data_IF_563592249705
#
_entry.id   IF_563592249705
#
_cell.length_a   1.000
_cell.length_b   1.000
_cell.length_c   1.000
_cell.angle_alpha   90.00
_cell.angle_beta   90.00
_cell.angle_gamma   90.00
#
_symmetry.space_group_name_H-M   'P 1'
#
loop_
_entity.id
_entity.type
_entity.pdbx_description
1 polymer ?
#
# COMPACT_ATOMS: atom_id res chain seq x y z
N UNK A 1 1.08 -10.47 17.02
CA UNK A 1 1.49 -9.62 15.85
C UNK A 1 0.35 -8.35 16.33
N UNK A 2 -0.55 -8.13 16.81
CA UNK A 2 -1.58 -7.14 16.67
C UNK A 2 -0.73 -6.28 18.03
N UNK A 3 -0.23 -6.72 18.77
CA UNK A 3 0.47 -5.94 20.27
C UNK A 3 1.57 -5.33 19.30
N UNK A 4 2.21 -5.90 19.01
CA UNK A 4 3.77 -5.52 17.48
C UNK A 4 3.00 -4.62 16.95
N UNK A 5 1.95 -4.36 16.20
CA UNK A 5 1.58 -3.77 15.14
C UNK A 5 0.81 -2.19 15.92
N UNK A 6 0.27 -2.23 16.76
CA UNK A 6 -0.03 -1.22 17.96
C UNK A 6 1.12 -0.21 18.81
N UNK A 7 2.01 -1.24 18.83
CA UNK A 7 3.50 -0.43 19.86
C UNK A 7 3.63 0.51 18.66
N UNK A 8 4.10 0.33 17.52
CA UNK A 8 5.03 0.71 16.53
C UNK A 8 3.77 1.67 15.77
N UNK A 9 2.48 1.24 15.80
CA UNK A 9 1.21 2.67 14.89
C UNK A 9 1.85 3.50 16.00
N UNK A 10 1.93 3.78 17.56
CA UNK A 10 1.93 4.72 18.72
C UNK A 10 3.01 4.83 18.68
N UNK A 11 4.78 4.58 17.53
CA UNK A 11 5.73 5.48 17.65
C UNK A 11 5.61 5.91 16.42
N UNK A 12 4.65 5.76 14.97
CA UNK A 12 4.72 6.83 14.27
C UNK A 12 4.12 7.83 14.36
N UNK A 13 2.87 7.40 15.36
CA UNK A 13 2.11 8.78 15.43
C UNK A 13 3.27 9.61 16.55
N UNK A 14 3.63 9.03 17.58
CA UNK A 14 4.73 10.15 18.40
C UNK A 14 5.50 10.97 17.87
N UNK A 15 6.09 10.11 17.14
CA UNK A 15 7.10 10.69 16.41
C UNK A 15 7.34 11.80 15.38
N UNK A 16 5.78 11.81 14.89
CA UNK A 16 5.04 12.64 13.27
C UNK A 16 5.70 11.75 12.18
N UNK A 17 5.90 10.69 11.81
CA UNK A 17 6.42 9.40 10.85
C UNK A 17 5.81 9.82 9.77
N UNK A 18 3.96 10.46 9.74
CA UNK A 18 3.54 10.89 8.67
C UNK A 18 3.90 12.20 7.86
N UNK A 19 4.61 12.80 8.42
CA UNK A 19 5.17 13.67 8.57
C UNK A 19 6.62 13.64 6.90
N UNK A 20 6.98 12.63 6.75
CA UNK A 20 7.40 12.30 5.81
C UNK A 20 6.83 11.23 4.29
N UNK A 21 7.30 11.20 3.35
CA UNK A 21 6.36 10.60 2.67
C UNK A 21 6.73 8.77 2.21
N UNK A 22 7.95 8.32 2.99
CA UNK A 22 8.47 7.29 3.31
C UNK A 22 8.31 7.07 4.72
N UNK A 23 8.03 5.95 5.28
CA UNK A 23 7.77 5.53 6.50
C UNK A 23 8.86 4.45 7.11
N UNK A 24 10.03 5.16 7.78
CA UNK A 24 11.40 4.65 8.28
C UNK A 24 10.60 4.51 10.35
N UNK A 25 10.34 3.03 10.20
CA UNK A 25 10.29 2.82 11.67
C UNK A 25 11.46 2.40 12.22
N UNK A 26 12.02 2.31 13.47
CA UNK A 26 12.85 1.86 14.15
C UNK A 26 12.37 0.79 14.94
N UNK A 27 13.15 -0.13 15.04
CA UNK A 27 12.76 -1.24 16.12
C UNK A 27 14.30 -1.61 16.94
N UNK A 28 13.86 -1.39 18.68
CA UNK A 28 14.87 -2.08 19.38
C UNK A 28 14.78 -3.52 19.98
N UNK A 29 15.47 -4.32 20.42
CA UNK A 29 15.40 -5.37 21.40
C UNK A 29 14.27 -4.95 22.24
N UNK A 30 14.09 -4.59 23.01
CA UNK A 30 12.67 -4.22 23.93
C UNK A 30 11.80 -4.59 23.31
N UNK A 31 11.19 -3.87 22.25
CA UNK A 31 9.82 -4.06 21.35
C UNK A 31 9.90 -5.73 20.97
N UNK A 32 10.69 -6.28 21.31
CA UNK A 32 10.68 -7.54 20.81
C UNK A 32 9.86 -8.63 19.87
N UNK A 33 9.84 -7.64 18.93
CA UNK A 33 9.52 -7.96 17.50
C UNK A 33 10.32 -8.48 16.54
N UNK A 34 9.46 -10.06 16.37
CA UNK A 34 10.32 -10.86 15.66
C UNK A 34 10.79 -10.20 13.81
N UNK A 35 12.17 -11.04 13.13
CA UNK A 35 12.36 -10.11 12.03
C UNK A 35 11.24 -10.75 11.01
N UNK A 36 10.29 -11.80 11.42
CA UNK A 36 9.53 -12.52 10.44
C UNK A 36 8.71 -11.64 10.25
N UNK A 37 7.92 -10.88 11.32
CA UNK A 37 6.56 -10.27 11.43
C UNK A 37 7.01 -8.72 10.96
N UNK A 38 7.99 -8.14 10.69
CA UNK A 38 8.56 -6.41 10.40
C UNK A 38 7.71 -7.01 8.71
N UNK A 39 8.37 -7.70 7.86
CA UNK A 39 7.31 -7.53 6.38
C UNK A 39 5.77 -7.33 6.69
N UNK A 40 5.55 -8.62 7.33
CA UNK A 40 3.94 -8.26 7.33
C UNK A 40 3.33 -6.96 7.96
N UNK A 41 4.11 -6.36 9.41
CA UNK A 41 3.81 -5.25 9.50
C UNK A 41 3.92 -4.09 8.56
N UNK A 42 5.25 -3.79 7.53
CA UNK A 42 4.90 -3.20 6.79
C UNK A 42 3.74 -3.31 5.96
N UNK A 43 4.02 -4.25 5.26
CA UNK A 43 2.18 -4.26 4.30
C UNK A 43 1.02 -3.69 5.11
N UNK A 44 0.99 -4.35 6.69
CA UNK A 44 -0.19 -3.48 7.05
C UNK A 44 0.19 -1.99 6.78
N UNK A 45 1.03 -1.17 7.54
CA UNK A 45 1.11 0.17 7.21
C UNK A 45 1.44 0.75 6.28
N UNK A 46 1.81 0.00 4.85
CA UNK A 46 1.63 1.09 3.34
C UNK A 46 0.15 0.45 3.21
N UNK A 47 -0.87 -0.42 3.63
CA UNK A 47 -2.34 -0.27 3.27
C UNK A 47 -2.59 1.01 4.04
N UNK A 48 -2.37 0.94 5.18
CA UNK A 48 -3.05 1.74 5.89
C UNK A 48 -2.54 3.52 5.76
N UNK A 49 -1.39 3.52 5.72
CA UNK A 49 -1.28 5.08 5.77
C UNK A 49 -0.22 5.56 4.32
N UNK A 50 -1.16 4.43 3.48
CA UNK A 50 -0.47 4.78 1.77
C UNK A 50 1.14 5.49 1.58
N UNK A 51 1.64 5.13 2.11
CA UNK A 51 3.52 5.54 2.25
C UNK A 51 4.12 3.84 2.25
N UNK A 52 5.11 4.02 1.09
CA UNK A 52 5.95 3.02 1.41
C UNK A 52 7.02 2.56 2.93
N UNK A 53 6.88 1.49 3.51
CA UNK A 53 7.58 1.68 4.73
C UNK A 53 8.86 0.49 4.67
N UNK A 54 9.70 0.96 5.75
CA UNK A 54 11.01 0.01 6.40
C UNK A 54 10.17 -0.06 7.82
N UNK A 55 10.91 -1.12 8.12
CA UNK A 55 10.57 -1.89 9.35
C UNK A 55 11.88 -2.52 9.78
N UNK A 56 13.22 -1.49 10.57
CA UNK A 56 14.70 -1.07 10.59
C UNK A 56 15.09 -1.83 12.18
N UNK A 57 15.90 -1.97 12.42
CA UNK A 57 17.15 -2.14 13.65
C UNK A 57 18.31 -1.65 13.09
N UNK A 58 18.91 -0.98 14.14
CA UNK A 58 19.52 -0.67 14.39
C UNK A 58 21.21 -1.72 14.99
N UNK A 59 22.08 -2.15 14.15
CA UNK A 59 23.04 -2.44 14.17
C UNK A 59 24.57 -2.20 15.42
N UNK A 60 25.02 -2.84 15.73
CA UNK A 60 26.54 -1.98 17.01
C UNK A 60 27.55 -1.17 15.90
N UNK A 61 27.13 -1.53 14.43
CA UNK A 61 27.76 -0.34 13.69
C UNK A 61 27.60 0.42 12.74
N UNK A 62 26.27 1.25 13.40
CA UNK A 62 25.22 2.17 13.03
C UNK A 62 24.50 1.63 11.81
N UNK A 63 24.29 0.61 11.08
CA UNK A 63 23.42 0.71 9.99
C UNK A 63 22.05 0.01 10.59
N UNK A 64 20.67 0.24 10.05
CA UNK A 64 19.60 0.03 10.11
C UNK A 64 19.00 -0.90 9.27
N UNK A 65 18.80 -2.17 9.33
CA UNK A 65 18.96 -3.64 8.48
C UNK A 65 17.22 -4.01 8.98
N UNK A 66 16.44 -4.09 7.88
CA UNK A 66 15.16 -4.80 8.07
C UNK A 66 14.00 -5.25 6.94
N UNK A 67 13.17 -5.04 7.04
CA UNK A 67 12.19 -5.44 5.94
C UNK A 67 11.63 -3.99 5.41
N UNK A 68 11.55 -3.89 4.02
CA UNK A 68 10.56 -2.88 3.33
C UNK A 68 9.82 -3.34 2.48
N UNK A 69 8.70 -2.94 2.52
CA UNK A 69 7.34 -3.37 1.58
C UNK A 69 6.94 -1.59 1.05
N UNK A 70 6.51 -1.53 -0.61
CA UNK A 70 5.74 -0.35 -1.45
C UNK A 70 4.24 -1.07 -1.80
N UNK A 71 4.25 -0.29 -2.59
CA UNK A 71 3.20 -1.08 -3.16
C UNK A 71 3.09 -0.37 -5.13
N UNK A 72 2.92 -0.93 -6.20
CA UNK A 72 3.35 -0.85 -7.66
C UNK A 72 2.07 -0.02 -7.90
N UNK A 73 0.69 0.43 -7.36
CA UNK A 73 -0.03 1.68 -7.81
C UNK A 73 0.17 2.60 -7.21
N UNK A 74 1.52 2.87 -6.35
CA UNK A 74 1.63 3.96 -6.45
C UNK A 74 2.59 4.85 -7.85
N UNK A 75 1.77 6.14 -8.45
CA UNK A 75 2.22 6.63 -9.83
C UNK A 75 3.74 6.76 -9.52
N UNK A 76 4.32 7.36 -8.73
CA UNK A 76 5.97 7.85 -8.37
C UNK A 76 6.82 7.10 -7.79
N UNK A 77 6.32 5.83 -7.20
CA UNK A 77 7.31 5.47 -6.86
C UNK A 77 6.73 3.81 -6.71
N UNK A 78 6.04 3.12 -8.14
CA UNK A 78 5.79 1.88 -8.11
C UNK A 78 6.84 0.98 -7.89
N UNK A 79 8.05 1.37 -7.83
CA UNK A 79 9.00 0.59 -7.72
C UNK A 79 9.72 0.94 -6.06
N UNK A 80 9.71 0.33 -4.79
CA UNK A 80 9.95 1.04 -3.82
C UNK A 80 11.86 1.00 -3.98
N UNK A 81 12.13 -0.11 -4.34
CA UNK A 81 13.80 -0.85 -4.39
C UNK A 81 14.48 -0.03 -5.16
N UNK A 82 14.10 0.54 -6.44
CA UNK A 82 14.45 1.01 -7.46
C UNK A 82 14.65 2.57 -6.66
N UNK A 83 13.30 3.05 -6.45
CA UNK A 83 13.39 4.66 -5.95
C UNK A 83 14.52 4.54 -4.67
N UNK A 84 14.91 3.77 -4.01
CA UNK A 84 15.93 3.53 -2.56
C UNK A 84 17.01 3.45 -3.07
N UNK A 85 17.19 2.73 -4.45
CA UNK A 85 18.77 2.54 -5.21
C UNK A 85 19.09 3.55 -5.37
N UNK A 86 18.26 4.22 -6.30
CA UNK A 86 18.57 5.02 -7.18
C UNK A 86 18.30 6.65 -6.21
N UNK A 87 18.58 6.76 -5.01
CA UNK A 87 18.82 7.53 -4.20
C UNK A 87 20.14 7.60 -3.55
N UNK A 88 20.95 6.09 -3.95
CA UNK A 88 22.42 6.53 -3.57
C UNK A 88 22.53 6.36 -1.92
N UNK A 89 21.85 6.43 -1.49
CA UNK A 89 21.82 6.85 -0.10
C UNK A 89 21.87 5.24 0.56
N UNK A 90 21.48 4.14 0.30
CA UNK A 90 21.42 3.19 0.95
C UNK A 90 22.40 2.09 0.71
N UNK A 91 22.59 1.26 1.60
CA UNK A 91 23.88 0.03 1.30
C UNK A 91 23.50 -0.85 0.30
N UNK A 92 22.33 -1.19 0.53
CA UNK A 92 21.86 -2.33 -0.23
C UNK A 92 20.34 -2.75 -0.18
N UNK A 93 19.26 -3.19 -1.14
CA UNK A 93 18.18 -3.60 -1.10
C UNK A 93 18.04 -4.76 -1.44
N UNK A 94 17.77 -6.05 -1.40
CA UNK A 94 17.79 -7.06 -1.61
C UNK A 94 16.70 -7.79 -1.45
N UNK A 95 15.99 -8.54 -2.91
CA UNK A 95 14.39 -9.20 -3.05
C UNK A 95 13.93 -7.91 -4.36
N UNK A 96 12.26 -8.68 -3.82
CA UNK A 96 11.40 -8.26 -5.50
C UNK A 96 11.43 -6.54 -4.90
N UNK A 97 10.56 -5.68 -6.08
CA UNK A 97 10.89 -4.06 -6.21
C UNK A 97 10.21 -3.92 -4.45
N UNK A 98 8.76 -4.19 -4.37
CA UNK A 98 7.78 -3.97 -3.35
C UNK A 98 8.42 -4.84 -2.16
N UNK A 99 8.58 -5.55 -2.05
CA UNK A 99 9.42 -6.77 -0.79
C UNK A 99 10.49 -7.09 -0.82
N UNK A 100 11.52 -6.46 0.16
CA UNK A 100 12.64 -6.54 0.60
C UNK A 100 13.15 -6.52 1.49
N UNK A 101 14.54 -6.85 1.85
CA UNK A 101 15.44 -6.48 2.65
C UNK A 101 15.69 -5.09 2.45
N UNK A 102 16.15 -4.21 3.31
CA UNK A 102 17.14 -2.97 3.10
C UNK A 102 18.65 -3.06 4.42
N UNK A 103 19.00 -1.76 4.03
CA UNK A 103 20.46 -1.64 5.00
C UNK A 103 20.52 -0.36 4.28
N UNK A 104 20.49 0.74 5.71
CA UNK A 104 20.51 2.58 5.75
C UNK A 104 21.72 2.47 6.67
N UNK A 105 22.94 3.29 6.31
CA UNK A 105 23.28 3.68 7.53
C UNK A 105 22.81 4.89 8.16
N UNK A 106 22.83 4.76 9.65
CA UNK A 106 21.84 6.07 10.07
C UNK A 106 22.66 7.33 9.81
N UNK A 107 23.72 7.80 9.42
CA UNK A 107 24.10 9.24 8.67
C UNK A 107 23.17 9.30 7.58
N UNK A 108 22.75 8.40 6.72
CA UNK A 108 22.10 8.77 5.58
C UNK A 108 20.32 8.48 6.01
N UNK A 109 19.82 8.74 7.03
CA UNK A 109 18.80 8.52 7.30
C UNK A 109 17.78 9.33 6.69
N UNK A 110 18.23 10.88 7.63
CA UNK A 110 17.61 12.19 7.21
C UNK A 110 17.49 12.52 5.63
N UNK A 111 18.84 11.93 5.17
CA UNK A 111 19.23 12.52 3.70
C UNK A 111 17.76 11.69 2.77
N UNK A 112 17.76 10.74 2.95
CA UNK A 112 17.01 9.39 2.91
C UNK A 112 15.56 10.51 2.43
N UNK A 113 14.64 10.27 3.74
CA UNK A 113 13.73 11.38 4.00
C UNK A 113 13.81 12.58 3.56
N UNK A 114 14.81 13.34 3.27
CA UNK A 114 14.67 14.75 2.17
C UNK A 114 14.53 14.09 1.46
N UNK A 115 15.35 13.36 0.41
CA UNK A 115 15.21 13.11 -0.76
C UNK A 115 13.57 12.07 -1.28
N UNK A 116 13.06 11.62 -0.33
CA UNK A 116 11.83 10.88 -0.66
C UNK A 116 10.65 12.06 -0.77
N UNK A 117 10.74 13.30 0.35
CA UNK A 117 10.30 14.56 0.49
C UNK A 117 10.07 15.39 -0.97
N UNK A 118 11.32 15.26 -1.59
CA UNK A 118 11.22 15.87 -2.28
C UNK A 118 10.62 15.15 -4.11
N UNK A 119 10.93 13.72 -3.95
CA UNK A 119 10.68 13.16 -4.77
C UNK A 119 9.33 12.78 -4.89
N UNK A 120 8.81 12.53 -4.01
CA UNK A 120 7.13 12.03 -4.16
C UNK A 120 6.26 13.29 -3.68
N UNK A 121 5.19 13.06 -4.23
CA UNK A 121 4.06 13.83 -4.10
C UNK A 121 3.00 13.35 -2.72
N UNK A 122 2.22 14.38 -2.65
CA UNK A 122 0.88 13.41 -2.20
C UNK A 122 0.08 12.63 -3.02
N UNK A 123 -0.05 13.13 -4.53
CA UNK A 123 -1.02 12.61 -5.38
C UNK A 123 0.43 11.23 -6.05
N UNK A 124 1.35 11.54 -6.10
CA UNK A 124 1.94 10.08 -6.19
C UNK A 124 2.11 8.81 -5.27
N UNK A 125 1.69 9.50 -4.25
CA UNK A 125 0.93 7.97 -2.87
C UNK A 125 -0.53 7.43 -3.07
N UNK A 126 -0.80 8.28 -4.01
CA UNK A 126 -2.45 7.95 -4.16
C UNK A 126 -2.78 6.61 -5.14
N UNK A 127 -3.23 6.03 -4.32
CA UNK A 127 -3.58 4.45 -5.49
C UNK A 127 -4.33 4.98 -6.71
N UNK A 128 -3.43 4.85 -7.87
CA UNK A 128 -4.12 4.04 -9.22
C UNK A 128 -4.07 3.17 -9.51
N UNK A 129 -5.46 3.01 -10.06
CA UNK A 129 -6.18 1.84 -10.60
C UNK A 129 -6.41 2.03 -11.99
N UNK A 130 -5.89 1.22 -12.58
CA UNK A 130 -5.81 0.92 -13.79
C UNK A 130 -7.13 -0.07 -14.23
N UNK A 131 -8.37 0.69 -15.25
CA UNK A 131 -9.48 0.29 -15.75
C UNK A 131 -9.61 0.06 -16.95
N UNK A 132 -10.28 -1.05 -17.26
CA UNK A 132 -9.64 -1.60 -19.31
C UNK A 132 -11.47 -0.67 -19.30
N UNK A 133 -12.26 -0.20 -18.72
CA UNK A 133 -13.25 0.22 -19.40
C UNK A 133 -14.06 0.88 -18.46
N UNK A 134 -14.83 2.17 -18.79
CA UNK A 134 -15.36 3.28 -17.76
C UNK A 134 -16.37 3.24 -18.33
N UNK A 135 -17.91 2.72 -17.65
CA UNK A 135 -19.27 2.69 -18.06
C UNK A 135 -19.64 3.97 -17.68
N UNK A 136 -20.69 4.85 -17.93
CA UNK A 136 -21.57 5.56 -17.62
C UNK A 136 -22.79 4.87 -16.93
N UNK A 137 -23.58 5.28 -15.76
CA UNK A 137 -24.57 4.37 -15.06
C UNK A 137 -25.88 4.35 -15.95
N UNK A 138 -25.68 5.43 -16.70
CA UNK A 138 -26.77 5.17 -17.96
C UNK A 138 -27.21 3.99 -19.12
N UNK A 139 -25.50 3.47 -19.17
CA UNK A 139 -25.48 2.49 -20.28
C UNK A 139 -25.99 0.95 -19.55
N UNK A 140 -26.40 0.29 -21.07
CA UNK A 140 -27.07 -0.93 -20.38
C UNK A 140 -25.53 -1.67 -20.57
N UNK A 141 -24.73 -1.67 -19.14
CA UNK A 141 -23.68 -2.75 -18.84
C UNK A 141 -23.92 -3.68 -17.97
N UNK A 142 -25.09 -4.09 -17.25
CA UNK A 142 -25.73 -5.44 -17.26
C UNK A 142 -24.96 -6.80 -17.90
N UNK A 143 -25.41 -6.40 -19.27
CA UNK A 143 -24.86 -7.46 -20.13
C UNK A 143 -23.45 -8.22 -20.67
N UNK A 144 -22.72 -7.07 -20.43
CA UNK A 144 -21.47 -7.06 -20.55
C UNK A 144 -20.49 -7.65 -19.88
N UNK A 145 -20.85 -7.26 -18.22
CA UNK A 145 -20.80 -7.63 -17.08
C UNK A 145 -20.96 -9.01 -17.26
N UNK A 146 -22.53 -9.24 -17.32
CA UNK A 146 -22.58 -11.00 -17.26
C UNK A 146 -21.91 -12.11 -18.41
N UNK A 147 -21.50 -11.44 -19.60
CA UNK A 147 -20.42 -12.29 -20.15
C UNK A 147 -19.57 -12.56 -19.57
N UNK A 148 -18.92 -11.47 -19.16
CA UNK A 148 -17.66 -11.43 -18.29
C UNK A 148 -17.50 -12.39 -17.16
N UNK A 149 -18.89 -12.52 -16.43
CA UNK A 149 -18.76 -13.15 -15.64
C UNK A 149 -18.96 -14.75 -15.59
N UNK A 150 -19.65 -15.09 -16.92
CA UNK A 150 -19.92 -16.33 -17.56
C UNK A 150 -18.92 -16.97 -18.23
N UNK A 151 -17.57 -16.04 -18.74
CA UNK A 151 -16.39 -16.98 -18.72
C UNK A 151 -15.18 -16.71 -17.89
N UNK A 152 -15.31 -17.34 -16.81
CA UNK A 152 -14.09 -17.19 -15.87
C UNK A 152 -13.11 -18.25 -16.42
N UNK A 153 -13.25 -19.00 -17.52
CA UNK A 153 -11.83 -19.51 -17.83
C UNK A 153 -11.19 -18.91 -19.09
N UNK A 154 -11.25 -17.70 -19.16
CA UNK A 154 -10.94 -16.72 -20.18
C UNK A 154 -9.50 -16.38 -19.14
N UNK A 155 -10.44 -15.75 -17.80
CA UNK A 155 -9.20 -15.15 -17.34
C UNK A 155 -7.98 -16.24 -16.57
N UNK A 156 -6.86 -15.56 -16.42
CA UNK A 156 -5.70 -16.21 -15.26
C UNK A 156 -4.04 -15.77 -15.61
N UNK A 157 -3.51 -16.46 -15.68
CA UNK A 157 -1.94 -15.98 -15.83
C UNK A 157 -1.20 -14.70 -16.59
N UNK A 158 -1.61 -14.83 -18.08
CA UNK A 158 -2.02 -14.79 -18.90
C UNK A 158 -2.56 -13.56 -19.64
N UNK A 159 -3.58 -13.42 -19.13
CA UNK A 159 -4.69 -12.73 -19.25
C UNK A 159 -5.96 -12.19 -18.30
N UNK A 160 -5.69 -11.26 -17.77
CA UNK A 160 -5.77 -10.42 -15.96
C UNK A 160 -7.57 -10.50 -16.68
N UNK A 161 -8.64 -10.82 -15.72
CA UNK A 161 -9.87 -10.64 -15.59
C UNK A 161 -9.97 -8.91 -15.89
N UNK A 162 -10.77 -8.35 -16.89
CA UNK A 162 -11.11 -6.89 -16.98
C UNK A 162 -11.50 -5.94 -15.98
N UNK A 163 -10.97 -5.13 -15.44
CA UNK A 163 -11.47 -4.39 -14.21
C UNK A 163 -12.16 -3.07 -15.16
N UNK A 164 -13.35 -3.18 -14.87
CA UNK A 164 -13.98 -2.06 -14.92
C UNK A 164 -14.92 -0.84 -13.91
N UNK A 165 -14.82 -0.32 -14.32
CA UNK A 165 -15.60 1.11 -13.47
C UNK A 165 -16.91 1.65 -13.68
N UNK A 166 -18.12 1.86 -12.76
CA UNK A 166 -19.57 3.02 -13.48
C UNK A 166 -19.37 3.51 -12.29
N UNK A 167 -19.40 4.67 -13.40
CA UNK A 167 -19.42 6.05 -12.73
C UNK A 167 -20.25 6.83 -12.43
N UNK A 168 -20.87 7.75 -12.04
CA UNK A 168 -21.96 8.53 -11.58
C UNK A 168 -22.97 7.96 -11.30
N UNK A 169 -22.83 6.53 -10.48
CA UNK A 169 -24.41 6.17 -9.95
C UNK A 169 -25.10 7.08 -8.82
N UNK A 170 -26.43 7.19 -9.48
CA UNK A 170 -27.49 8.13 -8.37
C UNK A 170 -27.71 6.95 -7.02
N UNK A 171 -26.96 7.18 -5.80
CA UNK A 171 -27.61 6.56 -4.61
C UNK A 171 -28.48 7.62 -3.42
N UNK A 172 -28.86 7.09 -2.54
CA UNK A 172 -29.21 7.67 -1.44
C UNK A 172 -28.77 6.78 -0.04
N UNK A 173 -28.54 7.36 0.82
CA UNK A 173 -27.46 6.79 2.05
C UNK A 173 -29.14 5.23 2.67
N UNK A 174 -30.26 5.14 1.79
CA UNK A 174 -30.77 3.91 1.86
C UNK A 174 -30.35 2.61 1.29
N UNK A 175 -29.42 2.88 0.09
CA UNK A 175 -29.05 1.93 -1.09
C UNK A 175 -27.76 1.02 -0.83
N UNK A 176 -27.19 1.76 0.23
CA UNK A 176 -25.66 1.16 0.86
C UNK A 176 -25.35 1.66 2.46
N UNK A 177 -24.91 0.53 2.28
CA UNK A 177 -24.62 0.91 4.00
C UNK A 177 -22.70 0.45 4.50
N UNK A 178 -21.93 0.29 5.22
CA UNK A 178 -21.09 0.15 5.71
C UNK A 178 -21.02 -1.14 6.30
N UNK A 179 -20.13 -2.82 5.72
CA UNK A 179 -19.86 -3.98 6.40
C UNK A 179 -18.68 -3.83 7.33
N UNK A 180 -18.84 -5.44 7.71
CA UNK A 180 -17.33 -5.76 8.52
C UNK A 180 -17.21 -4.46 10.12
N UNK A 181 -16.58 -4.82 10.98
CA UNK A 181 -16.40 -4.85 12.54
C UNK A 181 -15.73 -3.41 12.47
N UNK A 182 -15.14 -2.82 11.75
CA UNK A 182 -14.22 -1.64 11.41
C UNK A 182 -15.10 -1.09 10.28
N UNK A 183 -16.38 -1.28 9.46
CA UNK A 183 -16.96 -0.19 9.17
C UNK A 183 -15.97 -0.31 7.45
N UNK A 184 -15.12 -1.28 7.10
CA UNK A 184 -14.02 -0.82 6.19
C UNK A 184 -14.35 -1.74 4.91
N UNK A 185 -15.39 -2.03 4.45
CA UNK A 185 -16.38 -2.41 3.37
C UNK A 185 -17.62 -1.43 3.38
N UNK A 186 -17.66 -1.48 1.96
CA UNK A 186 -18.97 -0.83 1.70
C UNK A 186 -20.62 -2.15 0.63
N UNK A 187 -21.25 -1.94 1.12
CA UNK A 187 -22.37 -2.56 0.15
C UNK A 187 -23.26 -1.53 -0.55
N UNK A 188 -23.08 -1.73 -2.00
CA UNK A 188 -24.13 -0.65 -2.48
C UNK A 188 -25.57 -1.89 -3.10
N UNK A 189 -26.49 -1.29 -3.18
CA UNK A 189 -27.74 -1.90 -4.52
C UNK A 189 -28.06 -1.33 -5.36
N UNK A 190 -27.74 -1.29 -6.61
CA UNK A 190 -27.84 -0.23 -7.31
C UNK A 190 -28.89 -1.29 -8.77
N UNK A 191 -29.99 -1.06 -9.15
CA UNK A 191 -30.76 -1.79 -10.41
C UNK A 191 -31.54 -3.28 -9.57
N UNK A 192 -31.34 -3.25 -8.70
CA UNK A 192 -31.44 -4.94 -7.85
C UNK A 192 -30.37 -5.79 -7.94
N UNK A 193 -28.91 -5.45 -8.32
CA UNK A 193 -27.57 -5.75 -8.28
C UNK A 193 -27.14 -5.19 -6.96
N UNK A 194 -26.41 -6.02 -6.13
CA UNK A 194 -25.66 -6.12 -4.55
C UNK A 194 -24.29 -5.77 -5.47
N UNK A 195 -23.21 -4.58 -5.21
CA UNK A 195 -22.06 -4.24 -5.12
C UNK A 195 -21.20 -4.23 -4.06
N UNK A 196 -20.49 -4.82 -3.57
CA UNK A 196 -19.72 -4.94 -2.34
C UNK A 196 -18.30 -4.63 -2.74
#
# INVERSE_FOLDING_TARGET
>A
KEKSTELLDMRIQKYALLDNKILIVEVNDKDNIPQELRGLICTQFVNRYHRPCAIVAKNSEGYLRGSMRGNDSFSEVPDFKAFLEGSELVEYVQGHPNAAGCSIHENNLNKLLEYANSHISDEGLANVYYVDYVFDYNEDFDKILLEIAEHPELWGNDIEEPTVVIKDIPYSASQWFLMGENKDSCKLTYNGVEYV
#
